data_IF_185217750999
#
_entry.id   IF_185217750999
#
_cell.length_a   1.000
_cell.length_b   1.000
_cell.length_c   1.000
_cell.angle_alpha   90.00
_cell.angle_beta   90.00
_cell.angle_gamma   90.00
#
_symmetry.space_group_name_H-M   'P 1'
#
loop_
_entity.id
_entity.type
_entity.pdbx_description
1 polymer ?
#
# COMPACT_ATOMS: atom_id res chain seq x y z
N UNK A 1 13.70 -11.38 12.72
CA UNK A 1 12.98 -10.57 12.95
C UNK A 1 12.39 -10.53 14.47
N UNK A 2 11.72 -9.33 14.90
CA UNK A 2 11.12 -9.29 15.81
C UNK A 2 10.66 -10.21 17.11
N UNK A 3 10.78 -11.01 18.18
CA UNK A 3 9.81 -11.32 19.10
C UNK A 3 8.65 -11.43 18.86
N UNK A 4 7.82 -12.32 19.20
CA UNK A 4 6.33 -11.99 19.15
C UNK A 4 5.66 -11.61 20.44
N UNK A 5 5.24 -10.15 20.39
CA UNK A 5 4.74 -9.19 21.69
C UNK A 5 3.05 -8.90 21.60
N UNK A 6 2.65 -8.19 22.49
CA UNK A 6 1.42 -7.56 22.29
C UNK A 6 1.38 -6.80 21.04
N UNK A 7 2.14 -5.92 20.49
CA UNK A 7 2.33 -5.05 19.47
C UNK A 7 2.63 -5.97 17.82
N UNK A 8 3.57 -7.17 18.06
CA UNK A 8 3.81 -7.52 16.45
C UNK A 8 2.85 -9.56 17.05
N UNK A 9 1.99 -9.32 17.50
CA UNK A 9 1.66 -10.82 17.58
C UNK A 9 1.72 -11.70 16.86
N UNK A 10 2.48 -11.83 15.79
CA UNK A 10 2.68 -12.88 14.69
C UNK A 10 4.41 -13.19 14.69
N UNK A 11 4.75 -14.87 14.56
CA UNK A 11 6.12 -14.76 14.80
C UNK A 11 6.29 -14.96 12.78
N UNK A 12 7.29 -14.22 12.50
CA UNK A 12 7.75 -14.20 11.11
C UNK A 12 7.17 -13.41 10.62
N UNK A 13 6.42 -12.39 11.23
CA UNK A 13 5.27 -10.87 9.99
C UNK A 13 5.96 -10.58 9.07
N UNK A 14 6.16 -11.23 7.93
CA UNK A 14 6.60 -11.35 6.52
C UNK A 14 5.72 -9.90 6.00
N UNK A 15 4.59 -9.77 6.42
CA UNK A 15 3.72 -9.05 5.68
C UNK A 15 3.11 -7.62 6.41
N UNK A 16 4.24 -7.62 7.55
CA UNK A 16 3.76 -6.50 8.69
C UNK A 16 2.15 -6.13 9.00
N UNK A 17 2.19 -5.43 9.75
CA UNK A 17 0.51 -4.58 10.12
C UNK A 17 0.59 -2.96 10.10
N UNK A 18 -0.63 -2.70 10.45
CA UNK A 18 -0.89 -1.26 10.99
C UNK A 18 -1.21 -1.32 12.40
N UNK A 19 -1.14 -0.40 13.43
CA UNK A 19 -1.63 0.01 14.34
C UNK A 19 -2.52 1.14 14.55
N UNK A 20 -3.47 1.15 15.22
CA UNK A 20 -4.10 2.51 15.91
C UNK A 20 -3.96 3.16 16.62
N UNK A 21 -4.12 4.24 17.73
CA UNK A 21 -3.49 4.89 18.65
C UNK A 21 -4.82 6.12 18.69
N UNK A 22 -5.11 6.32 19.65
CA UNK A 22 -6.24 7.09 20.19
C UNK A 22 -5.64 8.00 21.68
N UNK A 23 -5.21 9.39 21.67
CA UNK A 23 -5.45 9.84 22.91
C UNK A 23 -6.69 10.45 23.64
N UNK A 24 -7.19 10.04 25.00
CA UNK A 24 -7.85 10.30 25.61
C UNK A 24 -8.51 11.64 25.76
N UNK A 25 -7.14 12.76 26.03
CA UNK A 25 -7.19 14.25 25.69
C UNK A 25 -6.69 14.75 24.79
N UNK A 26 -5.62 15.41 25.10
CA UNK A 26 -4.64 16.42 24.65
C UNK A 26 -3.76 15.63 23.98
N UNK A 27 -2.76 15.76 23.25
CA UNK A 27 -1.82 15.43 22.12
C UNK A 27 -0.68 15.57 23.27
N UNK A 28 -0.61 16.16 24.40
CA UNK A 28 0.76 16.48 25.76
C UNK A 28 0.80 15.16 26.64
N UNK A 29 -0.42 14.50 26.58
CA UNK A 29 -0.91 13.22 27.44
C UNK A 29 0.58 12.18 27.15
N UNK A 30 1.09 11.76 28.29
CA UNK A 30 2.07 10.44 27.89
C UNK A 30 1.62 8.87 27.33
N UNK A 31 0.10 8.87 27.58
CA UNK A 31 -0.81 7.67 27.79
C UNK A 31 -1.37 7.64 26.71
N UNK A 32 -1.49 7.02 25.66
CA UNK A 32 -2.80 6.70 25.26
C UNK A 32 -3.01 4.91 25.06
N UNK A 33 -4.33 4.51 23.98
CA UNK A 33 -4.68 3.84 23.82
C UNK A 33 -4.35 3.27 22.72
N UNK A 34 -4.40 1.97 22.22
CA UNK A 34 -3.77 1.37 20.90
C UNK A 34 -4.84 0.46 20.41
N UNK A 35 -4.57 -0.24 19.29
CA UNK A 35 -4.90 -1.56 18.79
C UNK A 35 -4.46 -2.14 17.92
N UNK A 36 -4.55 -3.20 16.91
CA UNK A 36 -3.86 -3.40 15.68
C UNK A 36 -5.03 -3.71 14.59
N UNK A 37 -5.08 -2.28 14.18
CA UNK A 37 -5.92 -1.86 12.65
C UNK A 37 -6.08 -3.04 11.73
N UNK A 38 -4.90 -3.57 11.37
CA UNK A 38 -4.80 -4.52 10.33
C UNK A 38 -3.68 -5.50 10.41
N UNK A 39 -3.91 -6.95 10.28
CA UNK A 39 -2.46 -7.63 10.10
C UNK A 39 -2.45 -7.78 9.03
N UNK A 40 -1.57 -7.66 8.25
CA UNK A 40 -1.32 -7.75 6.31
C UNK A 40 -1.30 -9.06 6.66
N UNK A 41 -1.73 -9.96 5.13
CA UNK A 41 -1.51 -11.44 4.45
C UNK A 41 -2.78 -11.23 3.67
N UNK A 42 -3.11 -12.65 3.39
CA UNK A 42 -4.07 -13.02 2.54
C UNK A 42 -5.20 -13.32 3.48
N UNK A 43 -6.21 -12.91 3.34
CA UNK A 43 -7.36 -13.05 4.51
C UNK A 43 -7.97 -14.89 4.09
N UNK A 44 -7.64 -15.61 2.89
CA UNK A 44 -8.08 -16.55 2.27
C UNK A 44 -7.42 -18.02 3.06
N UNK A 45 -5.74 -17.12 3.49
CA UNK A 45 -5.05 -18.24 4.28
C UNK A 45 -5.25 -18.33 5.73
N UNK A 46 -5.61 -19.18 6.48
CA UNK A 46 -5.63 -19.18 7.48
C UNK A 46 -4.45 -18.88 8.39
N UNK A 47 -3.34 -19.42 7.84
CA UNK A 47 -2.21 -19.72 8.64
C UNK A 47 -1.40 -18.00 8.21
N UNK A 48 -2.22 -16.76 8.06
CA UNK A 48 -1.58 -15.69 8.00
C UNK A 48 -1.96 -14.81 8.81
N UNK A 49 -3.14 -15.52 9.82
CA UNK A 49 -3.49 -14.64 10.91
C UNK A 49 -3.88 -13.33 10.59
N UNK A 50 -4.99 -12.91 9.68
CA UNK A 50 -5.33 -11.30 9.40
C UNK A 50 -6.56 -11.37 9.96
N UNK A 51 -6.94 -9.75 10.47
CA UNK A 51 -7.73 -9.81 11.10
C UNK A 51 -8.79 -9.00 10.53
N UNK A 52 -9.09 -8.92 8.99
CA UNK A 52 -9.71 -8.32 8.46
C UNK A 52 -10.21 -9.20 7.15
N UNK A 53 -11.90 -8.69 6.75
CA UNK A 53 -11.73 -9.20 5.09
C UNK A 53 -11.84 -8.24 3.96
N UNK A 54 -11.48 -9.10 2.67
CA UNK A 54 -11.34 -8.20 1.86
C UNK A 54 -9.70 -8.66 0.72
N UNK A 55 -9.06 -7.59 0.32
CA UNK A 55 -8.09 -8.12 -0.39
C UNK A 55 -6.81 -8.18 0.06
N UNK A 56 -5.79 -9.20 -0.15
CA UNK A 56 -4.41 -9.36 0.07
C UNK A 56 -3.43 -8.50 -0.03
N UNK A 57 -3.06 -7.64 1.06
CA UNK A 57 -1.90 -7.17 0.94
C UNK A 57 -0.74 -7.39 1.72
N UNK A 58 0.99 -6.81 1.53
CA UNK A 58 1.87 -6.67 2.90
C UNK A 58 2.38 -5.69 2.28
N UNK A 59 3.67 -5.46 3.25
CA UNK A 59 3.92 -4.96 3.73
C UNK A 59 3.93 -2.44 3.58
N UNK A 60 2.96 -2.40 4.47
CA UNK A 60 1.95 -1.48 4.16
C UNK A 60 3.48 -0.34 4.47
N UNK A 61 3.06 0.54 3.89
CA UNK A 61 4.19 1.41 4.24
C UNK A 61 3.53 3.02 4.14
N UNK A 62 2.66 4.15 3.17
CA UNK A 62 1.92 4.39 3.53
C UNK A 62 0.64 5.00 3.93
N UNK A 63 0.23 5.89 4.85
CA UNK A 63 -1.29 5.78 5.23
C UNK A 63 -1.89 6.84 5.08
N UNK A 64 -3.15 7.49 5.03
CA UNK A 64 -4.00 8.06 5.00
C UNK A 64 -5.52 8.33 5.41
N UNK A 65 -5.81 8.89 6.20
CA UNK A 65 -7.33 8.37 6.44
C UNK A 65 -8.05 10.20 5.88
N UNK A 66 -8.95 9.87 5.41
CA UNK A 66 -10.21 10.61 4.78
C UNK A 66 -11.14 11.10 5.56
N UNK A 67 -10.94 12.35 5.59
CA UNK A 67 -12.41 12.93 5.67
C UNK A 67 -13.31 12.19 6.02
N UNK A 68 -14.38 11.57 4.87
CA UNK A 68 -15.10 10.16 5.41
C UNK A 68 -14.82 9.22 6.34
N UNK A 69 -13.52 9.09 6.57
CA UNK A 69 -13.07 8.12 7.67
C UNK A 69 -12.58 6.83 7.59
N UNK A 70 -11.90 6.91 5.57
CA UNK A 70 -11.92 5.64 4.88
C UNK A 70 -10.41 5.85 5.15
N UNK A 71 -9.82 4.47 5.36
CA UNK A 71 -8.30 4.48 5.77
C UNK A 71 -7.74 3.94 4.30
N UNK A 72 -6.85 4.98 3.43
CA UNK A 72 -6.18 4.47 2.23
C UNK A 72 -4.48 3.87 2.84
N UNK A 73 -4.70 2.63 2.48
CA UNK A 73 -3.05 2.32 2.62
C UNK A 73 -2.18 1.82 0.98
N UNK A 74 -1.10 2.26 1.61
CA UNK A 74 -0.14 2.14 0.08
C UNK A 74 1.24 1.10 0.61
N UNK A 75 1.53 0.35 -0.58
CA UNK A 75 2.63 -0.59 -0.40
C UNK A 75 3.87 -0.60 -0.49
N UNK A 76 5.05 -0.27 -0.06
CA UNK A 76 6.09 -1.11 -0.87
C UNK A 76 7.03 -2.02 -0.35
N UNK A 77 6.33 -3.10 -1.50
CA UNK A 77 6.74 -4.47 -1.53
C UNK A 77 8.27 -4.39 -1.99
N UNK A 78 9.53 -4.74 -1.43
CA UNK A 78 10.69 -4.92 -1.88
C UNK A 78 10.67 -5.60 -3.38
N UNK A 79 11.49 -5.14 -4.20
CA UNK A 79 11.78 -5.88 -5.67
C UNK A 79 11.93 -6.70 -6.03
N UNK A 80 13.33 -7.00 -4.65
CA UNK A 80 13.67 -8.61 -4.64
C UNK A 80 12.70 -9.61 -4.25
N UNK A 81 11.30 -9.21 -3.72
CA UNK A 81 10.10 -9.86 -2.74
C UNK A 81 9.27 -10.13 -3.55
N UNK A 82 8.85 -9.05 -4.43
CA UNK A 82 7.71 -9.15 -5.41
C UNK A 82 7.32 -10.26 -5.97
N UNK A 83 6.35 -10.42 -5.28
CA UNK A 83 5.89 -11.96 -6.32
C UNK A 83 6.65 -13.29 -6.31
N UNK A 84 7.29 -13.01 -4.90
CA UNK A 84 8.16 -14.21 -4.82
C UNK A 84 8.36 -14.80 -3.58
N UNK A 85 8.42 -16.04 -3.33
CA UNK A 85 8.38 -16.49 -1.78
C UNK A 85 7.10 -16.10 -0.89
N UNK A 86 7.10 -15.79 -0.22
CA UNK A 86 5.80 -15.28 1.23
C UNK A 86 4.79 -14.30 -0.15
N UNK A 87 5.28 -13.80 -0.58
CA UNK A 87 4.65 -12.44 -1.93
C UNK A 87 3.97 -13.62 -2.68
N UNK A 88 4.19 -15.05 -3.29
CA UNK A 88 3.79 -15.06 -4.86
C UNK A 88 2.47 -15.28 -4.84
N UNK A 89 1.67 -14.33 -5.62
CA UNK A 89 0.87 -13.82 -6.17
C UNK A 89 0.37 -12.59 -5.79
N UNK A 90 0.70 -12.15 -4.61
CA UNK A 90 0.52 -10.96 -4.44
C UNK A 90 0.38 -9.36 -5.33
N UNK A 91 1.18 -9.66 -6.52
CA UNK A 91 0.79 -8.85 -7.32
C UNK A 91 2.03 -7.45 -7.26
N UNK A 92 1.63 -6.40 -7.79
CA UNK A 92 3.00 -5.64 -7.88
C UNK A 92 2.62 -4.66 -7.18
N UNK A 93 3.15 -3.48 -5.95
CA UNK A 93 2.57 -2.69 -4.97
C UNK A 93 1.44 -2.03 -5.38
N UNK A 94 0.43 -1.77 -4.83
CA UNK A 94 -0.96 -1.49 -4.20
C UNK A 94 -1.56 -0.66 -3.82
N UNK A 95 -2.42 -0.15 -3.91
CA UNK A 95 -2.94 1.24 -2.60
C UNK A 95 -4.11 0.38 -3.01
N UNK A 96 -4.79 0.12 -0.80
CA UNK A 96 -6.39 -0.45 -0.41
C UNK A 96 -7.26 0.96 -0.01
N UNK A 97 -7.53 0.37 -0.57
CA UNK A 97 -9.17 1.18 0.95
C UNK A 97 -9.26 0.64 1.81
N UNK A 98 -9.57 0.95 3.12
CA UNK A 98 -10.26 0.33 4.46
C UNK A 98 -11.55 1.06 4.63
N UNK A 99 -12.19 0.21 5.21
CA UNK A 99 -13.70 0.94 5.71
C UNK A 99 -13.22 0.17 7.13
N UNK A 100 -13.24 1.36 8.67
CA UNK A 100 -13.13 0.90 9.73
C UNK A 100 -14.27 0.54 10.12
N UNK A 101 -15.06 0.70 9.82
CA UNK A 101 -16.71 0.58 10.24
C UNK A 101 -17.09 -1.10 9.88
N UNK A 102 -16.69 -1.65 8.49
CA UNK A 102 -16.83 -2.97 8.17
C UNK A 102 -15.57 -3.86 8.61
N UNK A 103 -14.34 -3.29 8.74
CA UNK A 103 -13.71 -4.37 8.71
C UNK A 103 -12.99 -4.94 7.73
N UNK A 104 -13.69 -4.27 6.42
CA UNK A 104 -13.41 -4.76 5.00
C UNK A 104 -11.81 -3.92 4.71
N UNK A 105 -11.34 -4.53 3.77
CA UNK A 105 -9.86 -3.98 2.81
C UNK A 105 -10.27 -4.17 1.72
N UNK A 106 -10.14 -3.22 0.41
CA UNK A 106 -10.33 -3.89 -1.04
C UNK A 106 -9.45 -3.08 -1.57
N UNK A 107 -8.73 -3.33 -2.27
CA UNK A 107 -8.16 -3.51 -3.39
C UNK A 107 -8.47 -2.16 -4.52
N UNK A 108 -7.87 -1.04 -4.78
CA UNK A 108 -8.56 0.22 -5.17
C UNK A 108 -7.42 0.52 -6.75
N UNK A 109 -5.81 0.34 -6.83
CA UNK A 109 -4.94 0.40 -7.43
C UNK A 109 -3.99 -0.57 -7.02
N UNK A 110 -3.64 -1.02 -8.22
CA UNK A 110 -2.43 -1.89 -8.39
C UNK A 110 -1.22 -1.10 -9.28
N UNK A 111 -0.05 -0.43 -9.00
CA UNK A 111 1.05 -0.07 -9.73
C UNK A 111 1.54 -0.91 -10.70
N UNK A 112 2.22 0.12 -11.67
CA UNK A 112 3.27 -0.28 -12.77
C UNK A 112 4.24 -1.23 -12.19
N UNK A 113 4.52 -2.06 -13.26
CA UNK A 113 5.56 -2.85 -12.68
C UNK A 113 6.79 -2.66 -11.81
N UNK A 114 7.75 -3.48 -10.75
CA UNK A 114 8.33 -2.81 -9.75
C UNK A 114 8.32 -1.84 -9.29
N UNK A 115 6.78 -0.89 -8.93
CA UNK A 115 6.77 0.47 -8.70
C UNK A 115 6.90 0.41 -7.20
N UNK A 116 6.58 1.30 -6.24
CA UNK A 116 6.48 1.77 -5.04
C UNK A 116 5.15 2.49 -5.00
N UNK A 117 4.10 2.52 -4.47
CA UNK A 117 2.70 3.63 -4.02
C UNK A 117 3.32 4.49 -3.08
N UNK A 118 3.11 5.38 -3.46
CA UNK A 118 2.87 6.54 -2.29
C UNK A 118 2.59 7.88 -2.52
N UNK A 119 2.40 8.68 -1.20
CA UNK A 119 1.93 10.01 -1.58
C UNK A 119 0.34 10.13 -1.98
N UNK A 120 -0.66 9.92 -1.49
CA UNK A 120 -2.18 9.77 -1.45
C UNK A 120 -2.52 10.93 -1.20
N UNK A 121 -3.36 12.03 -1.74
CA UNK A 121 -3.81 13.24 -0.96
C UNK A 121 -5.42 13.39 -1.96
N UNK A 122 -6.58 13.60 -0.99
CA UNK A 122 -7.58 13.67 -1.94
C UNK A 122 -8.02 15.22 -1.51
N UNK A 123 -8.74 15.59 -2.63
CA UNK A 123 -9.71 17.18 -2.63
C UNK A 123 -10.66 16.41 -1.53
N UNK A 124 -11.12 17.88 -0.53
CA UNK A 124 -11.33 18.23 0.56
C UNK A 124 -13.44 17.44 0.52
N UNK A 125 -13.55 17.57 -0.74
CA UNK A 125 -14.85 16.61 -1.52
C UNK A 125 -14.59 15.55 -1.47
N UNK A 126 -13.63 14.88 -1.60
CA UNK A 126 -12.76 13.63 -1.86
C UNK A 126 -13.57 13.02 -3.57
N UNK A 127 -13.39 14.08 -4.30
CA UNK A 127 -13.67 13.96 -6.14
C UNK A 127 -12.69 13.83 -6.67
N UNK A 128 -11.50 13.83 -6.02
CA UNK A 128 -9.83 14.19 -6.71
C UNK A 128 -9.32 13.13 -5.66
N UNK A 129 -8.47 12.63 -6.40
CA UNK A 129 -7.14 12.04 -5.40
C UNK A 129 -5.89 12.12 -6.89
N UNK A 130 -4.88 12.43 -5.94
CA UNK A 130 -3.52 12.23 -6.22
C UNK A 130 -3.06 11.14 -5.61
N UNK A 131 -2.14 10.42 -6.64
CA UNK A 131 -1.03 9.57 -5.77
C UNK A 131 0.16 9.22 -7.05
N UNK A 132 1.21 8.89 -6.14
CA UNK A 132 2.58 9.25 -6.21
C UNK A 132 2.67 7.91 -6.98
N UNK A 133 2.97 7.40 -8.17
CA UNK A 133 4.15 5.82 -8.68
C UNK A 133 5.46 6.53 -8.43
N UNK A 134 6.25 5.66 -7.47
CA UNK A 134 7.61 6.01 -7.88
C UNK A 134 8.49 5.08 -7.96
N UNK A 135 9.58 5.12 -8.60
CA UNK A 135 10.46 4.61 -9.63
C UNK A 135 10.30 3.14 -10.00
N UNK A 136 8.68 3.34 -10.74
CA UNK A 136 7.84 2.17 -11.70
C UNK A 136 9.48 1.46 -12.48
N UNK A 137 9.78 -0.06 -12.75
CA UNK A 137 10.70 -0.73 -13.17
C UNK A 137 11.69 -1.01 -12.23
N UNK A 138 12.35 -0.74 -11.31
CA UNK A 138 12.99 -0.44 -10.14
C UNK A 138 13.87 -1.94 -10.28
N UNK A 139 14.91 -2.26 -10.18
CA UNK A 139 15.71 -3.50 -10.22
C UNK A 139 16.32 -4.14 -9.22
N UNK A 140 15.74 -5.38 -8.31
CA UNK A 140 16.71 -5.73 -6.98
C UNK A 140 18.07 -5.43 -6.79
N UNK A 141 18.69 -4.95 -7.79
CA UNK A 141 20.09 -4.50 -7.99
C UNK A 141 20.16 -3.46 -7.33
N UNK A 142 21.40 -2.72 -6.69
CA UNK A 142 21.77 -1.60 -6.62
C UNK A 142 22.43 -1.31 -8.23
N UNK A 143 22.92 -2.36 -8.80
CA UNK A 143 23.23 -2.02 -10.15
C UNK A 143 23.16 -1.20 -11.05
N UNK A 144 24.16 -0.29 -11.57
CA UNK A 144 23.77 0.77 -12.77
C UNK A 144 22.98 0.09 -13.59
N UNK A 145 22.04 0.44 -13.67
CA UNK A 145 21.28 -0.12 -14.93
C UNK A 145 21.76 -0.23 -16.30
N UNK A 146 21.63 -1.19 -16.90
CA UNK A 146 22.46 -1.07 -18.95
C UNK A 146 21.29 -0.12 -19.09
N UNK A 147 21.98 0.88 -19.49
CA UNK A 147 21.16 2.19 -20.43
C UNK A 147 20.59 1.98 -21.42
N UNK A 148 21.40 0.70 -21.94
CA UNK A 148 19.91 -0.36 -23.47
C UNK A 148 19.24 -0.82 -22.44
N UNK A 149 19.07 -1.02 -21.37
CA UNK A 149 17.87 -2.09 -21.46
C UNK A 149 16.95 -1.43 -20.45
N UNK A 150 16.84 -0.42 -19.79
CA UNK A 150 15.91 0.51 -19.04
C UNK A 150 14.67 0.44 -19.14
N UNK A 151 14.44 -0.13 -20.38
CA UNK A 151 12.98 -0.69 -20.64
C UNK A 151 12.62 -1.87 -20.86
N UNK A 152 13.66 -2.60 -20.18
CA UNK A 152 12.69 -4.31 -20.07
C UNK A 152 12.01 -4.49 -18.85
N UNK A 153 11.95 -4.25 -18.14
CA UNK A 153 11.09 -3.97 -16.84
C UNK A 153 10.02 -3.28 -16.92
N UNK A 154 9.99 -1.81 -17.28
CA UNK A 154 8.81 -1.36 -17.39
C UNK A 154 9.07 0.18 -18.08
N UNK A 155 8.35 0.34 -19.00
CA UNK A 155 7.62 1.63 -20.03
C UNK A 155 7.44 2.61 -19.54
N UNK A 156 6.21 2.26 -18.24
CA UNK A 156 5.48 3.75 -17.82
C UNK A 156 5.78 4.72 -17.62
N UNK A 157 5.44 6.05 -17.64
CA UNK A 157 3.96 6.11 -18.08
C UNK A 157 3.95 5.94 -19.85
N UNK A 158 5.33 6.20 -20.28
CA UNK A 158 4.77 6.05 -21.97
C UNK A 158 4.00 5.11 -22.36
N UNK A 159 3.88 4.24 -22.09
CA UNK A 159 3.86 2.70 -22.74
C UNK A 159 5.18 1.71 -23.79
N UNK A 160 4.85 1.15 -24.37
CA UNK A 160 5.72 0.40 -24.94
C UNK A 160 6.84 1.09 -25.98
N UNK A 161 6.32 1.83 -26.80
CA UNK A 161 6.40 2.71 -27.77
C UNK A 161 7.56 4.50 -26.62
N UNK A 162 7.32 4.00 -25.39
CA UNK A 162 7.85 5.56 -25.28
C UNK A 162 9.34 5.60 -24.39
N UNK A 163 9.73 6.44 -23.71
CA UNK A 163 11.33 6.62 -23.18
C UNK A 163 11.31 5.34 -21.81
N UNK A 164 12.58 5.97 -21.49
CA UNK A 164 12.67 5.26 -19.59
C UNK A 164 11.45 5.25 -18.96
N UNK A 165 11.87 4.57 -17.97
CA UNK A 165 10.06 4.46 -17.22
C UNK A 165 10.57 5.52 -15.88
N UNK A 166 9.48 6.39 -15.58
CA UNK A 166 10.06 7.57 -14.63
C UNK A 166 8.55 7.60 -13.56
N UNK A 167 9.01 7.87 -12.68
CA UNK A 167 7.78 8.50 -11.42
C UNK A 167 6.82 9.38 -12.33
N UNK A 168 5.60 9.55 -11.60
CA UNK A 168 4.75 10.52 -11.67
C UNK A 168 3.74 10.69 -10.68
N UNK A 169 3.03 11.91 -10.53
CA UNK A 169 1.52 11.79 -10.06
C UNK A 169 0.52 11.42 -11.15
N UNK A 170 -0.43 10.52 -10.56
CA UNK A 170 -1.55 10.18 -11.12
C UNK A 170 -2.19 10.98 -10.69
N UNK A 171 -3.77 11.58 -11.16
CA UNK A 171 -4.90 12.19 -10.31
C UNK A 171 -6.19 11.03 -11.19
N UNK A 172 -6.72 10.64 -9.78
CA UNK A 172 -7.76 9.66 -10.01
C UNK A 172 -9.37 10.56 -9.84
N UNK A 173 -10.61 10.42 -10.43
CA UNK A 173 -11.70 10.76 -10.70
C UNK A 173 -12.79 9.53 -10.59
N UNK A 174 -13.88 9.91 -9.96
CA UNK A 174 -14.87 8.39 -10.77
C UNK A 174 -15.52 9.27 -11.76
N UNK A 175 -15.90 8.34 -12.48
CA UNK A 175 -16.76 8.59 -14.19
C UNK A 175 -18.41 9.37 -13.54
N UNK A 176 -18.60 9.15 -12.61
CA UNK A 176 -19.90 9.96 -11.93
C UNK A 176 -20.09 11.00 -11.65
N UNK A 177 -18.49 11.09 -11.12
CA UNK A 177 -18.17 12.65 -10.59
C UNK A 177 -18.23 12.30 -9.17
N UNK A 178 -18.61 11.08 -8.54
CA UNK A 178 -19.16 10.70 -6.74
C UNK A 178 -17.55 11.00 -6.23
N UNK A 179 -17.72 10.71 -4.62
CA UNK A 179 -16.87 10.72 -3.78
C UNK A 179 -16.15 9.23 -4.49
N UNK A 180 -14.56 9.44 -3.76
CA UNK A 180 -13.44 7.99 -4.27
C UNK A 180 -13.91 7.50 -2.88
N UNK A 181 -14.17 5.93 -3.66
CA UNK A 181 -13.97 5.12 -2.62
C UNK A 181 -15.43 4.80 -2.37
N UNK A 182 -16.45 5.72 -2.85
CA UNK A 182 -17.86 5.70 -2.71
C UNK A 182 -18.61 4.63 -3.54
#
# INVERSE_FOLDING_TARGET
RPAVDAINPRANNVYGHIITWKYDKDFDEPDFEWDIFALAGDPNIVAHGTNFDGDKFGSPDGIYVAPSGRVWIETDVSTSTINKGDYAGFGNNQMLCADPSTGEIRRFLVGPKQCEITGVQVTPDERTMFVGIQHPGETPDDSPTDPAKTKDVSSWPDGPSGGRPRSACIVITKDDGGPIGS
#
